data_IF_761134415473
#
_entry.id   IF_761134415473
#
_cell.length_a   1.000
_cell.length_b   1.000
_cell.length_c   1.000
_cell.angle_alpha   90.00
_cell.angle_beta   90.00
_cell.angle_gamma   90.00
#
_symmetry.space_group_name_H-M   'P 1'
#
loop_
_entity.id
_entity.type
_entity.pdbx_description
1 polymer ?
#
# COMPACT_ATOMS: atom_id res chain seq x y z
N UNK A 1 10.22 61.37 42.43
CA UNK A 1 10.36 61.84 40.98
C UNK A 1 11.77 60.22 41.04
N UNK A 2 11.00 59.14 40.22
CA UNK A 2 12.16 57.62 40.00
C UNK A 2 11.60 57.78 39.09
N UNK A 3 13.39 57.96 38.16
CA UNK A 3 12.85 57.13 36.60
C UNK A 3 13.29 55.92 36.39
N UNK A 4 12.30 55.07 36.21
CA UNK A 4 11.88 53.83 35.17
C UNK A 4 13.26 53.71 34.61
N UNK A 5 13.98 52.52 34.24
CA UNK A 5 14.86 52.59 33.13
C UNK A 5 14.09 50.84 32.66
N UNK A 6 14.20 51.50 31.44
CA UNK A 6 13.60 50.69 30.43
C UNK A 6 14.92 49.31 29.90
N UNK A 7 14.15 48.73 29.82
CA UNK A 7 14.96 47.04 29.72
C UNK A 7 15.43 47.06 27.38
N UNK A 8 15.99 47.31 27.51
CA UNK A 8 16.00 46.34 25.74
C UNK A 8 16.05 45.60 25.10
N UNK A 9 15.21 44.96 23.90
CA UNK A 9 14.24 43.67 23.49
C UNK A 9 15.29 43.22 22.68
N UNK A 10 15.63 42.06 22.90
CA UNK A 10 16.92 40.70 22.62
C UNK A 10 16.63 41.04 20.95
N UNK A 11 17.42 40.66 19.99
CA UNK A 11 17.65 40.65 18.81
C UNK A 11 16.69 38.90 18.18
N UNK A 12 15.63 39.30 17.62
CA UNK A 12 15.10 37.74 16.80
C UNK A 12 16.56 37.00 16.18
N UNK A 13 15.73 35.81 16.39
CA UNK A 13 17.16 34.51 16.02
C UNK A 13 17.42 34.65 14.42
N UNK A 14 18.55 34.67 14.07
CA UNK A 14 19.17 34.62 12.79
C UNK A 14 18.65 32.97 12.06
N UNK A 15 18.20 33.22 11.06
CA UNK A 15 17.85 31.37 10.25
C UNK A 15 19.43 31.20 10.09
N UNK A 16 19.67 29.48 10.52
CA UNK A 16 21.15 28.73 10.17
C UNK A 16 21.42 29.34 9.36
N UNK A 17 22.76 29.60 9.26
CA UNK A 17 23.40 29.80 7.70
C UNK A 17 24.38 28.19 7.24
N UNK A 18 23.17 27.66 6.15
CA UNK A 18 23.96 26.02 5.36
C UNK A 18 25.54 26.39 5.42
N UNK A 19 26.11 26.07 6.41
CA UNK A 19 27.81 25.57 6.12
C UNK A 19 28.00 25.01 5.35
N UNK A 20 29.25 24.90 4.81
CA UNK A 20 29.62 23.72 3.38
C UNK A 20 29.61 22.28 3.63
N UNK A 21 29.68 21.69 5.06
CA UNK A 21 29.31 20.69 5.55
C UNK A 21 28.28 20.01 5.26
N UNK A 22 27.14 20.47 4.98
CA UNK A 22 25.82 20.14 4.25
C UNK A 22 26.09 19.54 3.05
N UNK A 23 26.92 19.98 2.39
CA UNK A 23 27.07 19.02 0.83
C UNK A 23 28.08 17.96 1.24
N UNK A 24 28.07 17.68 2.26
CA UNK A 24 29.05 15.97 2.39
C UNK A 24 27.59 14.86 3.59
N UNK A 25 26.50 15.42 3.94
CA UNK A 25 25.32 14.55 4.17
C UNK A 25 24.51 13.70 2.50
N UNK A 26 25.03 12.54 2.93
CA UNK A 26 24.09 11.84 1.99
C UNK A 26 22.81 12.29 0.96
N UNK A 27 23.06 12.85 0.07
CA UNK A 27 21.59 13.04 -0.40
C UNK A 27 20.52 12.24 0.52
N UNK A 28 19.12 12.73 0.44
CA UNK A 28 18.54 13.18 1.24
C UNK A 28 17.73 11.67 0.54
N UNK A 29 17.60 10.47 1.86
CA UNK A 29 16.97 9.18 0.81
C UNK A 29 15.79 8.84 0.58
N UNK A 30 15.68 8.34 -0.76
CA UNK A 30 14.43 8.44 -1.66
C UNK A 30 13.26 8.53 -0.86
N UNK A 31 12.22 9.34 -0.65
CA UNK A 31 11.53 9.42 0.69
C UNK A 31 10.26 8.65 0.13
N UNK A 32 9.90 7.67 -0.91
CA UNK A 32 9.35 7.25 -1.11
C UNK A 32 9.96 5.71 -1.24
N UNK A 33 10.19 4.46 -1.18
CA UNK A 33 10.76 3.28 -1.02
C UNK A 33 9.76 1.88 -1.52
N UNK A 34 10.35 1.21 -2.12
CA UNK A 34 9.38 0.54 -2.46
C UNK A 34 10.00 -0.91 -2.51
N UNK A 35 9.97 -1.91 -1.71
CA UNK A 35 10.84 -3.45 -1.09
C UNK A 35 9.76 -4.46 -1.40
N UNK A 36 10.74 -5.47 -2.08
CA UNK A 36 9.95 -6.93 -1.81
C UNK A 36 11.16 -7.63 -0.58
N UNK A 37 10.94 -8.03 0.73
CA UNK A 37 11.62 -8.42 1.43
C UNK A 37 11.92 -9.89 1.63
N UNK A 38 13.19 -10.31 1.45
CA UNK A 38 13.42 -12.05 0.95
C UNK A 38 12.84 -12.86 1.08
N UNK A 39 11.82 -12.98 1.65
CA UNK A 39 10.87 -13.83 2.26
C UNK A 39 10.31 -14.90 0.87
N UNK A 40 10.33 -14.35 -0.37
CA UNK A 40 9.71 -15.10 -1.44
C UNK A 40 11.20 -16.13 -2.19
N UNK A 41 12.36 -15.72 -1.77
CA UNK A 41 12.99 -16.86 -2.30
C UNK A 41 13.22 -17.95 -1.57
N UNK A 42 13.30 -17.90 -0.56
CA UNK A 42 13.25 -19.12 0.74
C UNK A 42 11.62 -19.34 0.58
N UNK A 43 10.68 -18.92 0.36
CA UNK A 43 9.27 -19.97 0.01
C UNK A 43 9.26 -20.38 -1.65
N UNK A 44 9.63 -19.81 -2.45
CA UNK A 44 9.87 -20.71 -3.36
C UNK A 44 11.12 -21.71 -3.46
N UNK A 45 11.55 -21.54 -2.89
CA UNK A 45 12.79 -23.00 -2.26
C UNK A 45 12.19 -23.85 -1.78
N UNK A 46 11.17 -23.44 -0.79
CA UNK A 46 10.61 -25.00 0.08
C UNK A 46 9.15 -24.99 -0.63
N UNK A 47 8.49 -24.45 -1.30
CA UNK A 47 7.60 -24.71 -2.49
C UNK A 47 8.22 -25.65 -3.48
N UNK A 48 9.31 -25.72 -4.47
CA UNK A 48 9.86 -26.62 -4.98
C UNK A 48 9.93 -28.00 -4.39
N UNK A 49 10.50 -28.07 -2.85
CA UNK A 49 10.70 -29.22 -2.20
C UNK A 49 10.00 -30.17 -1.84
N UNK A 50 7.99 -29.43 -1.63
CA UNK A 50 7.27 -29.83 -0.96
C UNK A 50 6.82 -30.30 -2.54
N UNK A 51 6.77 -29.73 -3.42
CA UNK A 51 6.21 -29.99 -4.56
C UNK A 51 6.45 -31.63 -5.04
N UNK A 52 8.35 -32.12 -4.89
CA UNK A 52 8.84 -32.96 -5.15
C UNK A 52 7.72 -34.35 -4.41
N UNK A 53 7.20 -34.40 -3.17
CA UNK A 53 6.61 -35.09 -2.57
C UNK A 53 5.23 -34.93 -2.22
N UNK A 54 4.72 -34.06 -2.58
CA UNK A 54 2.96 -33.72 -2.90
C UNK A 54 2.51 -33.13 -3.26
N UNK A 55 1.18 -33.06 -3.36
CA UNK A 55 0.06 -32.90 -4.61
C UNK A 55 0.07 -31.56 -4.51
N UNK A 56 0.03 -30.32 -5.40
CA UNK A 56 0.27 -29.01 -5.32
C UNK A 56 -0.94 -28.30 -4.29
N UNK A 57 -2.06 -28.74 -4.14
CA UNK A 57 -2.96 -28.19 -3.51
C UNK A 57 -3.03 -27.81 -1.84
N UNK A 58 -2.19 -29.49 -1.68
CA UNK A 58 -1.61 -30.08 -0.22
C UNK A 58 -0.40 -28.71 0.01
N UNK A 59 0.64 -28.43 -0.69
CA UNK A 59 1.85 -27.57 -0.41
C UNK A 59 1.09 -26.46 -0.47
N UNK A 60 0.35 -25.86 -1.43
CA UNK A 60 -0.23 -24.71 -1.36
C UNK A 60 -1.44 -23.97 0.15
N UNK A 61 -1.90 -25.31 0.90
CA UNK A 61 -2.17 -25.20 2.19
C UNK A 61 -1.06 -25.11 3.23
N UNK A 62 -0.34 -26.22 2.62
CA UNK A 62 1.22 -25.97 3.86
C UNK A 62 1.59 -24.61 3.91
N UNK A 63 1.80 -23.80 3.05
CA UNK A 63 2.51 -22.93 2.58
C UNK A 63 1.54 -21.63 3.33
N UNK A 64 0.65 -21.63 3.11
CA UNK A 64 -0.57 -20.74 3.85
C UNK A 64 -0.77 -20.66 4.85
N UNK A 65 -0.38 -22.13 5.50
CA UNK A 65 -0.69 -22.30 6.82
C UNK A 65 0.23 -21.64 7.79
N UNK A 66 1.65 -22.13 6.99
CA UNK A 66 2.74 -21.02 7.35
C UNK A 66 3.47 -19.70 7.37
N UNK A 67 2.02 -19.02 6.80
CA UNK A 67 2.05 -17.70 6.59
C UNK A 67 3.27 -17.55 5.63
N UNK A 68 3.56 -18.54 4.11
CA UNK A 68 4.56 -18.24 3.61
C UNK A 68 4.37 -17.23 2.11
N UNK A 69 3.99 -16.23 2.60
CA UNK A 69 3.68 -15.25 1.40
C UNK A 69 4.67 -14.45 0.93
N UNK A 70 4.17 -13.73 -0.47
CA UNK A 70 5.14 -12.87 -1.25
C UNK A 70 4.51 -11.91 0.18
N UNK A 71 5.70 -10.90 0.13
CA UNK A 71 5.67 -9.52 0.74
C UNK A 71 6.02 -8.58 -0.19
N UNK A 72 5.33 -7.21 -0.34
CA UNK A 72 5.49 -6.14 -0.60
C UNK A 72 5.45 -5.31 0.22
N UNK A 73 6.31 -4.27 0.85
CA UNK A 73 6.27 -2.73 1.70
C UNK A 73 6.48 -2.03 0.68
N UNK A 74 6.17 -1.16 0.66
CA UNK A 74 5.94 0.64 0.46
C UNK A 74 6.18 1.40 1.69
N UNK A 75 7.06 2.42 1.90
CA UNK A 75 7.39 3.50 2.82
C UNK A 75 7.48 4.63 2.32
N UNK A 76 6.84 5.71 2.82
CA UNK A 76 6.71 7.35 2.68
C UNK A 76 7.02 7.70 3.98
N UNK A 77 8.33 8.24 3.82
CA UNK A 77 9.07 9.17 4.58
C UNK A 77 8.93 10.64 5.22
N UNK A 78 8.42 10.97 3.55
CA UNK A 78 7.66 12.44 3.63
C UNK A 78 6.78 13.14 4.32
N UNK A 79 7.49 14.31 5.18
CA UNK A 79 6.77 14.36 6.66
C UNK A 79 5.18 15.87 6.21
N UNK A 80 3.99 15.32 6.38
CA UNK A 80 2.63 15.76 5.87
C UNK A 80 2.14 16.31 7.70
N UNK A 81 1.27 17.71 7.02
CA UNK A 81 1.03 17.97 8.53
C UNK A 81 -0.51 18.05 8.03
N UNK A 82 -2.02 17.32 8.54
CA UNK A 82 -3.20 17.14 7.93
C UNK A 82 -3.93 18.42 8.67
N UNK A 83 -4.32 19.11 8.61
CA UNK A 83 -4.97 20.68 8.90
C UNK A 83 -6.38 20.63 8.95
N UNK A 84 -6.87 20.53 10.25
CA UNK A 84 -8.58 20.30 10.11
C UNK A 84 -9.39 22.03 9.02
N UNK A 85 -10.19 21.76 8.23
CA UNK A 85 -10.81 22.73 8.11
C UNK A 85 -9.93 23.69 6.87
N UNK A 86 -8.84 23.46 6.82
CA UNK A 86 -7.62 24.51 6.00
C UNK A 86 -8.59 24.13 4.67
N UNK A 87 -8.49 25.47 3.87
CA UNK A 87 -8.17 25.02 2.25
C UNK A 87 -6.67 24.68 1.87
N UNK A 88 -5.36 24.46 2.47
CA UNK A 88 -4.49 23.40 2.04
C UNK A 88 -4.70 22.79 3.34
N UNK A 89 -4.47 21.51 2.81
CA UNK A 89 -4.81 20.27 3.87
C UNK A 89 -3.60 19.82 4.44
N UNK A 90 -2.53 20.47 3.37
CA UNK A 90 -0.87 19.61 3.84
C UNK A 90 -0.29 20.36 4.76
N UNK A 91 -0.76 21.60 5.10
CA UNK A 91 -0.23 22.50 6.25
C UNK A 91 1.03 23.10 6.11
N UNK A 92 1.93 22.81 5.07
CA UNK A 92 3.33 23.63 4.85
C UNK A 92 3.08 24.55 3.73
N UNK A 93 2.81 25.42 4.54
CA UNK A 93 2.93 26.93 3.57
C UNK A 93 3.91 27.08 2.53
N UNK A 94 3.48 27.21 1.00
CA UNK A 94 4.58 27.57 0.05
C UNK A 94 5.06 26.22 -0.91
N UNK A 95 5.02 25.04 -0.70
CA UNK A 95 5.45 23.76 -1.15
C UNK A 95 4.99 22.83 -1.82
N UNK A 96 5.01 22.71 -2.99
CA UNK A 96 3.81 22.07 -3.57
C UNK A 96 3.88 20.22 -3.04
N UNK A 97 2.44 19.86 -1.98
CA UNK A 97 3.03 18.46 -1.49
C UNK A 97 2.47 17.95 -2.98
N UNK A 98 3.42 16.86 -2.97
CA UNK A 98 3.23 15.16 -3.41
C UNK A 98 3.49 14.44 -2.57
N UNK A 99 3.50 13.22 -2.65
CA UNK A 99 3.84 11.61 -2.62
C UNK A 99 4.92 11.31 -3.33
N UNK A 100 5.21 11.83 -4.42
CA UNK A 100 5.51 11.20 -5.42
C UNK A 100 5.06 10.24 -6.26
N UNK A 101 3.27 9.76 -5.61
CA UNK A 101 2.88 8.44 -6.50
C UNK A 101 2.00 9.25 -7.34
N UNK A 102 1.88 10.43 -7.90
CA UNK A 102 0.47 11.12 -8.56
C UNK A 102 0.40 10.55 -9.57
N UNK A 103 1.48 10.04 -10.41
CA UNK A 103 1.39 9.49 -11.42
C UNK A 103 0.87 7.44 -11.31
N UNK A 104 1.15 6.76 -10.43
CA UNK A 104 0.41 5.92 -10.21
C UNK A 104 -1.34 6.26 -10.06
N UNK A 105 -1.82 7.26 -9.31
CA UNK A 105 -3.22 7.10 -8.78
C UNK A 105 -4.12 8.68 -9.74
N UNK A 106 -4.40 8.64 -10.45
CA UNK A 106 -5.35 9.76 -11.01
C UNK A 106 -6.82 10.39 -10.73
N UNK A 107 -6.86 9.18 -9.73
CA UNK A 107 -8.63 9.89 -9.26
C UNK A 107 -8.46 10.27 -7.76
N UNK A 108 -7.18 10.27 -6.85
CA UNK A 108 -7.58 10.41 -5.56
C UNK A 108 -7.62 11.97 -5.46
N UNK A 109 -8.60 12.79 -4.55
CA UNK A 109 -8.58 14.19 -4.36
C UNK A 109 -8.59 14.49 -2.86
N UNK A 110 -7.69 15.11 -2.80
CA UNK A 110 -7.27 15.68 -0.99
C UNK A 110 -8.93 16.61 -0.62
N UNK A 111 -9.06 16.55 0.75
CA UNK A 111 -10.24 17.49 0.83
C UNK A 111 -9.46 17.94 2.14
N UNK A 112 -10.66 19.13 2.77
CA UNK A 112 -10.51 19.92 3.80
C UNK A 112 -10.35 18.47 5.12
N UNK A 113 -9.06 18.30 6.01
CA UNK A 113 -8.76 17.88 7.06
C UNK A 113 -9.11 15.97 6.43
N UNK A 114 -8.56 15.57 4.99
CA UNK A 114 -8.61 14.87 4.53
C UNK A 114 -7.47 14.48 3.66
N UNK A 115 -6.27 13.66 4.13
CA UNK A 115 -5.23 13.42 2.76
C UNK A 115 -4.91 12.02 2.91
N UNK A 116 -4.64 11.83 1.23
CA UNK A 116 -3.56 10.47 0.93
C UNK A 116 -2.64 10.97 1.01
N UNK A 117 -1.71 9.77 1.28
CA UNK A 117 -0.62 9.69 1.88
C UNK A 117 0.26 8.89 1.19
N UNK A 118 -0.06 7.38 1.22
CA UNK A 118 0.62 6.39 0.62
C UNK A 118 -0.40 5.65 0.09
N UNK A 119 0.21 5.04 -1.00
CA UNK A 119 -0.31 4.14 -1.52
C UNK A 119 0.62 2.82 -2.18
N UNK A 120 0.21 1.30 -1.47
CA UNK A 120 0.64 0.45 -1.90
C UNK A 120 0.88 0.15 -3.57
N UNK A 121 2.29 -0.75 -3.53
CA UNK A 121 2.25 -1.44 -4.78
C UNK A 121 0.63 -2.09 -5.58
N UNK A 122 0.78 -2.30 -6.41
CA UNK A 122 -0.98 -3.22 -7.22
C UNK A 122 -0.40 -5.11 -5.77
N UNK A 123 -1.72 -4.98 -5.43
CA UNK A 123 -1.80 -6.79 -4.94
C UNK A 123 -1.30 -7.66 -6.19
N UNK A 124 -0.17 -8.15 -5.81
CA UNK A 124 0.59 -9.52 -6.74
C UNK A 124 1.93 -8.65 -7.32
N UNK A 125 2.01 -7.90 -6.41
CA UNK A 125 3.59 -6.97 -7.15
C UNK A 125 4.32 -8.05 -6.47
N UNK A 126 5.21 -8.44 -7.77
CA UNK A 126 7.05 -9.55 -7.43
C UNK A 126 7.88 -8.34 -7.88
N UNK A 127 8.93 -8.57 -7.51
CA UNK A 127 10.36 -8.36 -8.11
C UNK A 127 10.58 -8.58 -9.11
N UNK A 128 11.16 -8.19 -10.08
CA UNK A 128 11.51 -8.05 -11.53
C UNK A 128 12.55 -9.71 -11.60
N UNK A 129 13.47 -10.26 -10.39
CA UNK A 129 14.25 -11.35 -9.95
C UNK A 129 13.12 -12.29 -9.81
N UNK A 130 12.20 -11.84 -9.25
CA UNK A 130 10.90 -12.68 -9.03
C UNK A 130 10.05 -13.43 -10.41
N UNK A 131 9.93 -12.23 -10.89
CA UNK A 131 9.40 -12.51 -12.14
C UNK A 131 10.30 -13.04 -13.62
N UNK A 132 11.75 -13.08 -13.28
CA UNK A 132 12.77 -13.62 -14.09
C UNK A 132 12.66 -15.17 -13.42
N UNK A 133 12.91 -15.34 -12.07
CA UNK A 133 13.04 -16.43 -11.84
C UNK A 133 11.51 -17.48 -12.02
N UNK A 134 10.53 -16.95 -12.09
CA UNK A 134 8.70 -17.65 -12.83
C UNK A 134 9.27 -17.94 -13.49
N UNK A 135 9.48 -17.12 -15.29
CA UNK A 135 10.05 -17.71 -16.62
C UNK A 135 11.14 -18.50 -16.68
N UNK A 136 12.55 -18.61 -15.92
CA UNK A 136 12.96 -19.38 -16.34
C UNK A 136 12.26 -20.95 -15.89
N UNK A 137 11.60 -20.98 -14.55
CA UNK A 137 11.20 -22.09 -14.20
C UNK A 137 9.92 -22.56 -15.75
N UNK A 138 9.41 -21.82 -16.26
CA UNK A 138 8.37 -22.39 -17.04
C UNK A 138 8.91 -22.76 -18.12
N UNK A 139 10.03 -22.27 -18.88
CA UNK A 139 11.26 -21.95 -20.11
C UNK A 139 12.08 -23.83 -19.81
N UNK A 140 12.08 -23.81 -18.38
CA UNK A 140 12.78 -25.53 -17.67
C UNK A 140 11.61 -26.51 -17.98
N UNK A 141 10.36 -26.33 -17.74
CA UNK A 141 9.14 -27.30 -18.09
C UNK A 141 9.04 -27.40 -19.34
N UNK A 142 9.48 -26.49 -19.94
CA UNK A 142 8.95 -26.65 -21.84
C UNK A 142 9.82 -27.21 -22.29
N UNK A 143 11.33 -27.56 -21.58
CA UNK A 143 12.18 -27.80 -22.30
C UNK A 143 12.79 -29.64 -22.15
N UNK A 144 12.61 -29.66 -20.81
CA UNK A 144 12.27 -31.03 -20.22
C UNK A 144 11.43 -32.39 -20.58
N UNK A 145 11.34 -32.62 -21.67
CA UNK A 145 10.07 -33.73 -22.61
C UNK A 145 9.63 -34.55 -21.22
N UNK A 146 8.25 -34.47 -21.47
CA UNK A 146 7.01 -35.09 -20.80
C UNK A 146 7.89 -36.55 -20.22
N UNK A 147 8.18 -36.35 -18.80
CA UNK A 147 8.29 -37.67 -17.73
C UNK A 147 6.38 -38.10 -17.51
N UNK A 148 6.66 -39.06 -16.84
CA UNK A 148 5.24 -40.11 -16.69
C UNK A 148 4.29 -38.63 -15.69
N UNK A 149 4.82 -38.58 -14.73
CA UNK A 149 4.54 -37.59 -13.59
C UNK A 149 4.07 -35.71 -14.35
N UNK A 150 4.73 -35.79 -15.75
CA UNK A 150 4.75 -34.63 -16.36
C UNK A 150 3.35 -34.44 -16.98
N UNK A 151 3.18 -35.48 -17.03
CA UNK A 151 2.09 -36.20 -18.35
C UNK A 151 0.56 -35.27 -17.44
N UNK A 152 0.80 -35.95 -16.21
CA UNK A 152 -0.82 -35.26 -14.87
C UNK A 152 -0.62 -34.12 -14.68
N UNK A 153 0.38 -33.25 -14.69
CA UNK A 153 0.57 -32.19 -14.36
C UNK A 153 0.63 -31.21 -15.72
N UNK A 154 1.08 -31.29 -16.96
CA UNK A 154 0.45 -31.05 -17.80
C UNK A 154 -0.88 -30.49 -18.24
N UNK A 155 -1.68 -31.97 -18.12
CA UNK A 155 -3.05 -32.37 -17.92
C UNK A 155 -3.88 -31.25 -17.09
N UNK A 156 -3.40 -31.13 -15.79
CA UNK A 156 -3.98 -30.39 -15.03
C UNK A 156 -3.95 -28.79 -15.36
N UNK A 157 -2.43 -28.52 -16.00
CA UNK A 157 -2.86 -26.91 -16.42
C UNK A 157 -3.61 -26.75 -17.94
N UNK A 158 -3.61 -27.91 -18.85
CA UNK A 158 -4.50 -27.27 -19.77
C UNK A 158 -6.13 -27.86 -19.44
N UNK A 159 -6.27 -28.53 -18.48
CA UNK A 159 -7.76 -28.78 -17.71
C UNK A 159 -8.04 -27.46 -16.91
N UNK A 160 -7.42 -26.83 -16.12
CA UNK A 160 -8.00 -25.77 -15.86
C UNK A 160 -7.81 -24.24 -16.89
N UNK A 161 -6.98 -24.73 -17.57
CA UNK A 161 -7.14 -23.56 -18.98
C UNK A 161 -8.48 -23.70 -19.77
N UNK A 162 -8.84 -25.19 -20.02
CA UNK A 162 -10.15 -25.18 -20.93
C UNK A 162 -11.63 -24.50 -19.71
N UNK A 163 -11.50 -25.03 -18.21
CA UNK A 163 -12.47 -24.27 -17.65
C UNK A 163 -12.88 -22.69 -17.82
N UNK A 164 -11.44 -22.30 -18.12
CA UNK A 164 -11.15 -21.20 -18.05
C UNK A 164 -11.84 -20.27 -19.17
N UNK A 165 -11.70 -21.14 -19.78
CA UNK A 165 -12.11 -21.20 -21.69
C UNK A 165 -13.64 -20.90 -21.50
N UNK A 166 -14.05 -21.79 -21.09
CA UNK A 166 -15.85 -22.63 -20.99
C UNK A 166 -16.59 -21.51 -20.14
N UNK A 167 -15.73 -21.03 -19.28
CA UNK A 167 -16.50 -19.87 -18.02
C UNK A 167 -16.52 -18.52 -19.21
N UNK A 168 -15.93 -18.19 -20.13
CA UNK A 168 -15.57 -16.98 -20.62
C UNK A 168 -16.31 -16.96 -21.91
N UNK A 169 -17.04 -18.13 -22.62
CA UNK A 169 -17.91 -17.95 -23.73
C UNK A 169 -19.17 -16.84 -23.57
N UNK A 170 -19.23 -15.96 -24.29
CA UNK A 170 -19.71 -14.81 -24.81
C UNK A 170 -21.41 -15.74 -25.13
N UNK A 171 -22.34 -14.97 -24.47
CA UNK A 171 -23.81 -15.75 -25.03
C UNK A 171 -23.80 -14.87 -26.77
N UNK A 172 -24.58 -15.70 -27.19
CA UNK A 172 -24.87 -15.35 -28.81
C UNK A 172 -26.05 -14.11 -28.54
N UNK A 173 -25.55 -12.97 -28.49
CA UNK A 173 -26.38 -11.69 -28.87
C UNK A 173 -26.63 -11.35 -30.25
N UNK A 174 -27.07 -11.92 -31.33
CA UNK A 174 -26.88 -11.51 -32.65
C UNK A 174 -28.07 -10.02 -32.87
N UNK A 175 -27.25 -9.04 -33.58
CA UNK A 175 -27.48 -8.02 -34.35
C UNK A 175 -27.86 -6.63 -33.32
N UNK A 176 -26.51 -5.80 -33.82
CA UNK A 176 -26.46 -4.35 -34.03
C UNK A 176 -25.32 -4.05 -35.06
N UNK A 177 -25.62 -3.57 -36.16
CA UNK A 177 -25.20 -2.93 -37.05
C UNK A 177 -25.15 -1.39 -36.78
N UNK A 178 -24.01 -0.80 -36.43
CA UNK A 178 -23.56 0.58 -36.03
C UNK A 178 -22.14 0.88 -36.29
N UNK A 179 -21.49 1.35 -37.59
CA UNK A 179 -20.12 1.85 -37.73
C UNK A 179 -19.98 3.05 -37.44
N UNK A 180 -19.18 2.78 -36.69
CA UNK A 180 -17.96 3.78 -35.61
C UNK A 180 -16.71 3.32 -35.59
N UNK A 181 -16.05 3.70 -36.61
CA UNK A 181 -14.23 3.43 -36.19
C UNK A 181 -14.17 4.13 -35.57
N UNK A 182 -14.05 4.01 -34.35
CA UNK A 182 -12.69 4.34 -33.23
C UNK A 182 -11.80 3.18 -33.29
N UNK A 183 -10.19 3.49 -33.07
CA UNK A 183 -9.81 2.86 -33.23
C UNK A 183 -9.29 1.82 -31.66
N UNK A 184 -10.07 0.93 -31.67
CA UNK A 184 -9.48 0.08 -30.41
C UNK A 184 -8.07 -0.40 -30.82
N UNK A 185 -7.22 0.53 -29.76
CA UNK A 185 -6.25 -0.01 -29.62
C UNK A 185 -6.07 -1.36 -29.02
N UNK A 186 -5.67 -2.27 -29.56
CA UNK A 186 -5.69 -4.11 -29.29
C UNK A 186 -5.48 -3.94 -28.09
N UNK A 187 -6.67 -4.57 -27.12
CA UNK A 187 -7.23 -4.91 -25.97
C UNK A 187 -6.11 -6.33 -25.91
N UNK A 188 -4.45 -5.85 -25.84
CA UNK A 188 -3.51 -6.87 -25.48
C UNK A 188 -3.69 -8.13 -24.70
N UNK A 189 -4.09 -9.15 -25.36
CA UNK A 189 -4.42 -10.44 -24.41
C UNK A 189 -3.72 -10.44 -23.17
N UNK A 190 -4.68 -10.23 -21.92
CA UNK A 190 -4.36 -9.70 -20.58
C UNK A 190 -4.24 -11.26 -20.65
N UNK A 191 -2.64 -11.05 -19.88
CA UNK A 191 -1.10 -12.31 -19.73
C UNK A 191 -1.80 -13.19 -19.27
N UNK A 192 -1.20 -14.57 -18.68
CA UNK A 192 -1.24 -15.65 -18.25
C UNK A 192 -0.74 -15.46 -17.01
N UNK A 193 -0.64 -14.24 -16.01
CA UNK A 193 -0.56 -14.07 -14.86
C UNK A 193 -1.50 -14.45 -13.49
N UNK A 194 -0.81 -14.96 -13.04
CA UNK A 194 -1.64 -15.79 -11.72
C UNK A 194 -2.49 -14.61 -10.89
N UNK A 195 -3.53 -15.03 -10.91
CA UNK A 195 -4.51 -14.49 -9.64
C UNK A 195 -3.89 -14.26 -8.52
N UNK A 196 -3.72 -13.27 -7.75
CA UNK A 196 -3.10 -12.98 -6.80
C UNK A 196 -4.71 -12.44 -5.43
N UNK A 197 -4.14 -12.62 -4.32
CA UNK A 197 -4.93 -12.78 -3.22
C UNK A 197 -4.71 -12.68 -2.03
N UNK A 198 -4.84 -11.52 -1.61
CA UNK A 198 -4.54 -10.57 -0.33
C UNK A 198 -4.87 -11.56 1.00
N UNK A 199 -3.34 -11.11 1.32
CA UNK A 199 -3.73 -12.26 3.00
C UNK A 199 -4.24 -11.16 4.27
N UNK A 200 -2.94 -10.36 3.98
CA UNK A 200 -2.72 -9.52 5.58
C UNK A 200 -2.49 -8.04 5.01
N UNK A 201 -2.57 -6.95 5.17
CA UNK A 201 -2.22 -5.75 5.69
C UNK A 201 -1.60 -5.25 6.80
N UNK A 202 -0.34 -5.16 6.71
CA UNK A 202 0.09 -4.23 7.64
C UNK A 202 0.53 -2.78 7.76
N UNK A 203 -0.43 -2.28 8.66
CA UNK A 203 0.35 -0.10 8.55
C UNK A 203 1.02 0.02 9.05
N UNK A 204 2.02 0.31 9.21
CA UNK A 204 3.00 1.14 10.45
C UNK A 204 2.93 2.77 10.04
N UNK A 205 2.64 3.65 11.30
CA UNK A 205 2.55 5.24 11.16
C UNK A 205 3.20 5.66 12.38
N UNK A 206 4.20 6.05 11.72
CA UNK A 206 4.50 7.52 12.80
C UNK A 206 4.15 8.83 12.73
N UNK A 207 3.93 9.26 14.03
CA UNK A 207 2.68 10.35 13.94
C UNK A 207 2.67 10.74 15.00
N UNK A 208 2.07 12.21 15.59
CA UNK A 208 1.19 12.86 16.44
C UNK A 208 -0.09 13.83 16.34
N UNK A 209 -0.52 13.94 17.34
CA UNK A 209 -1.46 15.01 17.60
C UNK A 209 -0.96 16.65 17.43
N UNK A 210 -1.82 17.51 17.50
CA UNK A 210 -1.77 18.67 17.80
C UNK A 210 -0.38 19.26 18.94
N UNK A 211 -0.51 18.35 19.55
CA UNK A 211 -0.31 18.04 21.18
C UNK A 211 -0.47 19.32 22.54
N UNK A 212 -1.99 19.44 22.33
CA UNK A 212 -2.41 20.19 23.39
C UNK A 212 -4.35 19.88 23.35
N UNK A 213 -4.61 19.73 24.29
CA UNK A 213 -6.52 19.58 24.42
C UNK A 213 -6.64 20.40 25.29
N UNK A 214 -7.95 20.92 25.84
CA UNK A 214 -8.85 21.81 26.89
C UNK A 214 -9.28 21.07 27.99
N UNK A 215 -9.29 18.94 27.23
CA UNK A 215 -9.71 18.60 28.36
C UNK A 215 -9.01 17.43 28.97
N UNK A 216 -8.50 17.61 30.41
CA UNK A 216 -7.45 17.13 30.46
C UNK A 216 -7.70 15.88 30.74
N UNK A 217 -8.78 15.33 31.21
CA UNK A 217 -9.40 14.14 31.39
C UNK A 217 -8.99 12.94 30.28
N UNK A 218 -8.42 13.56 29.18
CA UNK A 218 -8.30 12.44 27.75
C UNK A 218 -7.10 12.59 27.35
N UNK A 219 -6.05 13.37 28.28
CA UNK A 219 -4.72 13.67 27.68
C UNK A 219 -4.29 12.64 27.72
N UNK A 220 -3.26 11.76 27.01
CA UNK A 220 -2.41 10.99 26.58
C UNK A 220 -3.35 9.71 26.17
N UNK A 221 -4.58 9.78 26.00
CA UNK A 221 -5.63 8.58 25.56
C UNK A 221 -5.82 8.52 24.25
N UNK A 222 -6.16 7.55 23.75
CA UNK A 222 -6.61 7.47 22.32
C UNK A 222 -8.31 8.47 22.28
N UNK A 223 -9.40 8.02 23.05
CA UNK A 223 -10.16 8.46 23.39
C UNK A 223 -10.09 10.15 22.47
N UNK A 224 -11.68 10.70 22.05
CA UNK A 224 -11.61 11.89 21.71
C UNK A 224 -10.18 12.23 20.53
N UNK A 225 -9.93 11.56 20.29
CA UNK A 225 -8.96 11.78 19.32
C UNK A 225 -9.96 12.20 17.91
N UNK A 226 -9.36 13.56 17.44
CA UNK A 226 -9.97 14.10 16.19
C UNK A 226 -8.82 14.17 15.50
N UNK A 227 -7.83 13.23 15.13
CA UNK A 227 -6.80 12.88 14.02
C UNK A 227 -6.76 11.02 14.18
N UNK A 228 -6.57 10.86 13.05
CA UNK A 228 -6.26 9.35 12.81
C UNK A 228 -6.21 9.07 11.34
N UNK A 229 -5.96 7.67 10.83
CA UNK A 229 -5.75 6.81 9.82
C UNK A 229 -6.90 5.99 9.19
N UNK A 230 -6.95 6.56 8.08
CA UNK A 230 -8.05 4.90 7.20
C UNK A 230 -7.59 4.57 6.68
N UNK A 231 -7.97 3.06 6.22
CA UNK A 231 -7.43 2.48 4.33
C UNK A 231 -8.57 2.57 3.55
N UNK A 232 -8.10 2.84 2.49
CA UNK A 232 -9.13 2.86 1.26
C UNK A 232 -8.44 1.28 0.72
N UNK A 233 -9.78 0.84 -0.22
CA UNK A 233 -9.58 0.30 -1.39
C UNK A 233 -9.53 1.00 -2.87
N UNK A 234 -8.04 1.05 -3.72
CA UNK A 234 -8.32 1.13 -5.13
C UNK A 234 -8.17 0.16 -5.72
N UNK A 235 -9.10 0.22 -7.11
CA UNK A 235 -9.20 -0.76 -8.28
C UNK A 235 -9.53 0.53 -9.63
N UNK A 236 -8.47 0.30 -10.18
CA UNK A 236 -8.28 1.04 -11.38
C UNK A 236 -7.94 2.56 -11.17
N UNK A 237 -7.44 3.06 -10.25
CA UNK A 237 -7.02 4.18 -9.34
C UNK A 237 -8.11 4.90 -8.99
N UNK A 238 -9.30 4.05 -8.92
CA UNK A 238 -10.54 4.78 -7.87
C UNK A 238 -10.82 4.12 -6.89
N UNK A 239 -11.14 4.65 -6.36
CA UNK A 239 -11.42 4.52 -4.56
C UNK A 239 -12.96 3.70 -4.82
N UNK A 240 -12.88 2.29 -3.80
CA UNK A 240 -13.83 1.64 -3.80
C UNK A 240 -14.75 1.01 -2.28
N UNK A 241 -15.66 0.99 -2.35
CA UNK A 241 -16.24 0.60 -1.01
C UNK A 241 -16.19 1.81 0.46
N UNK A 242 -15.98 1.46 1.20
CA UNK A 242 -16.13 2.10 2.33
C UNK A 242 -14.20 2.31 2.91
N UNK A 243 -14.55 3.50 3.47
CA UNK A 243 -12.92 3.16 4.25
C UNK A 243 -13.22 2.75 5.26
N UNK A 244 -12.31 2.11 6.12
CA UNK A 244 -11.64 1.49 7.59
C UNK A 244 -10.90 2.56 7.99
N UNK A 245 -11.61 2.66 9.22
CA UNK A 245 -10.68 3.68 10.31
C UNK A 245 -9.84 3.04 10.91
N UNK A 246 -9.01 2.70 10.51
CA UNK A 246 -7.77 1.70 11.88
C UNK A 246 -7.16 2.69 12.77
N UNK A 247 -6.70 3.56 12.83
CA UNK A 247 -6.08 3.82 14.34
C UNK A 247 -5.82 5.74 14.38
N UNK A 248 -6.01 6.04 15.33
CA UNK A 248 -6.11 7.15 16.20
C UNK A 248 -5.03 7.43 16.97
N UNK A 249 -4.52 8.79 16.31
CA UNK A 249 -3.18 9.55 17.09
C UNK A 249 -3.98 9.63 18.79
N UNK A 250 -2.68 9.79 19.90
CA UNK A 250 -2.77 10.17 21.04
C UNK A 250 -2.94 11.13 21.38
N UNK A 251 -4.50 12.12 22.15
CA UNK A 251 -5.24 13.54 21.95
C UNK A 251 -4.11 13.97 22.97
N UNK A 252 -3.33 15.10 22.12
CA UNK A 252 -2.64 15.77 22.96
C UNK A 252 -1.34 15.21 23.02
N UNK A 253 -1.00 14.55 22.50
CA UNK A 253 0.25 13.79 21.94
C UNK A 253 1.35 14.63 21.56
N UNK A 254 2.61 15.17 22.69
CA UNK A 254 3.44 15.98 22.22
C UNK A 254 4.49 15.51 21.66
N UNK A 255 4.75 13.89 21.32
CA UNK A 255 5.58 13.26 21.04
C UNK A 255 5.54 12.26 20.04
N UNK A 256 5.89 11.78 19.11
CA UNK A 256 5.42 10.86 17.73
C UNK A 256 5.18 9.61 18.55
N UNK A 257 4.76 8.93 17.86
CA UNK A 257 4.31 7.69 18.65
C UNK A 257 4.42 6.30 17.13
N UNK A 258 4.97 5.37 17.23
CA UNK A 258 4.89 3.96 16.46
C UNK A 258 3.64 3.57 16.65
N UNK A 259 2.70 3.40 15.48
CA UNK A 259 1.21 2.78 15.45
C UNK A 259 1.87 1.38 14.92
N UNK A 260 1.63 0.52 14.99
CA UNK A 260 1.15 -0.97 13.88
C UNK A 260 0.34 -1.91 13.86
N UNK A 261 -0.21 -1.64 13.09
CA UNK A 261 -2.36 -2.35 12.46
C UNK A 261 -1.91 -3.46 11.82
N UNK A 262 -2.65 -4.34 11.89
CA UNK A 262 -2.44 -5.88 10.88
C UNK A 262 -4.23 -5.87 10.69
N UNK A 263 -4.68 -5.85 9.89
CA UNK A 263 -5.74 -7.03 9.18
C UNK A 263 -5.47 -8.27 8.13
N UNK A 264 -6.36 -9.11 8.68
CA UNK A 264 -6.19 -10.20 8.67
C UNK A 264 -7.39 -10.74 7.48
N UNK A 265 -7.06 -11.87 6.94
CA UNK A 265 -7.77 -12.58 5.85
C UNK A 265 -9.72 -12.47 6.31
N UNK A 266 -9.68 -12.58 7.76
CA UNK A 266 -11.05 -11.86 8.17
C UNK A 266 -11.65 -10.38 8.39
N UNK A 267 -10.80 -9.34 8.08
CA UNK A 267 -10.96 -8.35 7.68
C UNK A 267 -11.47 -8.00 6.25
N UNK A 268 -12.79 -7.11 6.26
CA UNK A 268 -13.68 -6.38 4.87
C UNK A 268 -12.98 -6.24 3.84
N UNK A 269 -12.02 -5.21 4.57
CA UNK A 269 -10.77 -4.84 3.19
C UNK A 269 -9.92 -5.62 2.86
N UNK A 270 -9.84 -6.44 3.50
CA UNK A 270 -8.53 -7.81 2.57
C UNK A 270 -9.43 -8.76 1.70
N UNK A 271 -10.81 -9.30 2.36
CA UNK A 271 -11.50 -10.37 1.59
C UNK A 271 -12.13 -9.76 0.27
N UNK A 272 -12.41 -7.76 0.13
CA UNK A 272 -12.84 -7.27 -0.94
C UNK A 272 -11.25 -6.82 -1.44
N UNK A 273 -10.66 -7.38 -2.04
CA UNK A 273 -9.39 -6.88 -2.61
C UNK A 273 -9.07 -7.87 -3.57
N UNK A 274 -8.96 -7.37 -4.39
CA UNK A 274 -8.49 -8.19 -5.96
C UNK A 274 -7.06 -8.24 -5.97
N UNK A 275 -7.00 -8.69 -7.32
CA UNK A 275 -5.47 -8.67 -8.35
C UNK A 275 -5.42 -7.56 -8.66
N UNK A 276 -4.03 -6.90 -8.45
CA UNK A 276 -4.16 -5.31 -8.83
C UNK A 276 -4.76 -4.56 -8.23
N UNK A 277 -5.44 -4.77 -7.15
CA UNK A 277 -5.92 -3.21 -6.42
C UNK A 277 -4.64 -3.07 -5.53
N UNK A 278 -5.11 -1.65 -5.28
CA UNK A 278 -3.95 -0.93 -4.29
C UNK A 278 -4.88 -0.56 -2.79
N UNK A 279 -4.04 0.07 -1.94
CA UNK A 279 -4.12 0.18 -0.70
C UNK A 279 -3.92 1.48 -1.07
N UNK A 280 -4.72 2.35 -0.36
CA UNK A 280 -4.62 3.94 0.33
C UNK A 280 -4.63 4.04 2.21
N UNK A 281 -3.30 4.64 2.00
CA UNK A 281 -3.65 5.25 3.68
C UNK A 281 -4.06 6.72 3.76
N UNK A 282 -5.08 7.07 4.34
CA UNK A 282 -5.80 8.54 4.22
C UNK A 282 -5.39 8.70 5.67
N UNK A 283 -5.10 9.93 5.60
CA UNK A 283 -4.74 10.87 7.28
C UNK A 283 -5.87 11.82 6.97
N UNK A 284 -6.51 12.01 8.68
CA UNK A 284 -7.52 12.51 8.89
C UNK A 284 -7.60 13.48 9.73
N UNK A 285 -7.83 14.79 9.97
CA UNK A 285 -8.28 15.70 10.77
C UNK A 285 -9.14 15.93 11.12
N UNK A 286 -10.38 16.65 11.71
CA UNK A 286 -11.36 16.76 11.39
C UNK A 286 -12.12 18.61 12.26
N UNK A 287 -11.60 18.13 13.47
CA UNK A 287 -11.98 19.60 14.31
C UNK A 287 -11.38 20.74 14.51
N UNK A 288 -11.46 21.67 14.08
CA UNK A 288 -10.96 23.18 13.91
C UNK A 288 -9.85 23.20 14.18
N UNK A 289 -8.34 23.73 13.74
CA UNK A 289 -7.18 23.80 14.87
C UNK A 289 -6.41 22.65 15.19
N UNK A 290 -7.37 21.68 14.99
CA UNK A 290 -6.31 20.20 15.05
C UNK A 290 -5.51 19.93 13.73
N UNK A 291 -5.01 19.26 14.26
CA UNK A 291 -3.70 18.39 13.17
C UNK A 291 -2.67 17.06 13.63
N UNK A 292 -3.10 16.69 12.08
CA UNK A 292 -2.31 14.93 12.23
C UNK A 292 -0.82 14.98 11.82
N UNK A 293 0.23 15.45 12.06
CA UNK A 293 1.47 15.50 11.84
C UNK A 293 2.13 14.05 11.79
N UNK A 294 2.45 13.33 10.91
CA UNK A 294 3.21 12.04 9.98
C UNK A 294 4.36 12.48 9.52
N UNK A 295 5.04 12.08 9.55
CA UNK A 295 6.76 11.70 9.88
C UNK A 295 7.24 10.79 9.04
N UNK A 296 6.27 9.83 8.91
CA UNK A 296 6.01 8.59 8.22
C UNK A 296 5.01 7.57 8.40
N UNK A 297 4.57 6.97 6.61
CA UNK A 297 4.04 5.38 7.16
C UNK A 297 4.73 4.18 6.19
N UNK A 298 4.15 3.43 6.64
CA UNK A 298 4.85 2.17 5.88
C UNK A 298 3.78 0.95 5.73
N UNK A 299 3.42 0.68 4.41
CA UNK A 299 2.51 -0.16 4.38
C UNK A 299 2.54 -1.96 3.74
N UNK A 300 2.66 -2.56 4.08
CA UNK A 300 2.95 -4.25 3.87
C UNK A 300 2.01 -4.83 3.40
N UNK A 301 1.93 -5.37 1.91
CA UNK A 301 1.43 -6.68 1.58
C UNK A 301 1.39 -7.62 2.06
N UNK A 302 0.67 -8.73 2.00
CA UNK A 302 1.09 -10.23 1.90
C UNK A 302 -0.03 -10.70 0.95
N UNK A 303 0.56 -11.49 0.16
CA UNK A 303 -0.52 -11.75 -1.05
C UNK A 303 0.23 -13.52 -1.82
N UNK A 304 -0.85 -13.95 -1.84
CA UNK A 304 -0.53 -15.39 -2.48
C UNK A 304 -1.16 -15.76 -4.03
N UNK A 305 -0.77 -16.65 -4.54
CA UNK A 305 -1.10 -16.91 -6.31
C UNK A 305 -2.43 -17.88 -5.83
N UNK A 306 -2.86 -18.63 -4.80
CA UNK A 306 -3.75 -19.32 -4.59
C UNK A 306 -4.81 -18.68 -3.91
N UNK A 307 -6.26 -19.17 -4.09
CA UNK A 307 -7.44 -18.53 -3.40
C UNK A 307 -7.22 -19.43 -1.80
N UNK A 308 -8.06 -18.22 -0.79
CA UNK A 308 -8.01 -18.54 0.38
C UNK A 308 -9.16 -19.42 0.63
N UNK A 309 -8.69 -20.69 1.56
CA UNK A 309 -9.98 -21.52 1.60
C UNK A 309 -10.76 -20.97 3.01
#
# INVERSE_FOLDING_TARGET
MGLSQSQPSDPAPTPPRSGVAAYFLPAPSAQLTHDHPRSAATAAAIEAHLLDRLPPDIVQRILDMAGMWVVCRRTNRRPLVVQAGGAEPHGVRGADWSTGQEGEVHSLRDGPGDVWYLVSAPVGCISDEQERAGREREDWEALDGPTVLGHERAAWIAASRKQRLERSAPGEDEDRIGEGEEEERGEEDKSDRPTWWLRRIVLETFSRDQGWTVNDDHYGTYVWSYSWFELGLLRNGREVGERHLVQFNVVAGQYFKVHRIELDGTHPLVQAARDGDRIVVWVRAIEPGWQNVVKRAALTLHAAPYAPQ
#
